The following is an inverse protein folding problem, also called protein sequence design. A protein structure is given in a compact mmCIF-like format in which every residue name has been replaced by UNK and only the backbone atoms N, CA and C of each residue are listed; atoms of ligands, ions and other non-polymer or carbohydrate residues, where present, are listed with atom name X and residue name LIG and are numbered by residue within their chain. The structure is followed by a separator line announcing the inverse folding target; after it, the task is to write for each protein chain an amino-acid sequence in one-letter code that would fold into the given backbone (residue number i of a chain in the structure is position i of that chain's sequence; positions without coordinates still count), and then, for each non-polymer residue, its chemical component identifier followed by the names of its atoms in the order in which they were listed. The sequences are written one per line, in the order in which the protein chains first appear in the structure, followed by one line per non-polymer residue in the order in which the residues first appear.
data_IF_470622209976
#
_entry.id   IF_470622209976
#
_cell.length_a   1.000
_cell.length_b   1.000
_cell.length_c   1.000
_cell.angle_alpha   90.00
_cell.angle_beta   90.00
_cell.angle_gamma   90.00
#
_symmetry.space_group_name_H-M   'P 1'
#
loop_
_entity.id
_entity.type
_entity.pdbx_description
1 polymer ?
#
# COMPACT_ATOMS: atom_id res chain seq x y z
N UNK A 1 12.70 18.11 12.13
CA UNK A 1 12.13 17.27 12.17
C UNK A 1 12.52 16.31 12.13
N UNK A 2 12.52 15.90 12.19
CA UNK A 2 12.54 15.16 11.88
C UNK A 2 11.82 14.23 12.07
N UNK A 3 11.39 14.53 12.08
CA UNK A 3 10.60 13.46 12.61
C UNK A 3 10.25 12.22 11.41
N UNK A 4 10.43 12.77 10.50
CA UNK A 4 10.07 11.74 10.09
C UNK A 4 10.69 10.59 10.43
N UNK A 5 11.32 9.98 10.87
CA UNK A 5 12.20 9.04 10.94
C UNK A 5 11.34 8.14 11.73
N UNK A 6 10.35 8.60 12.51
CA UNK A 6 9.62 7.83 13.48
C UNK A 6 8.75 6.45 12.92
N UNK A 7 8.80 7.01 11.53
CA UNK A 7 7.92 5.71 10.76
C UNK A 7 8.25 4.99 10.52
N UNK A 8 10.09 4.94 10.52
CA UNK A 8 10.59 3.28 10.36
C UNK A 8 9.76 2.26 11.61
N UNK A 9 9.31 3.11 12.90
CA UNK A 9 8.83 2.06 13.53
C UNK A 9 7.66 0.67 12.74
N UNK A 10 6.91 1.79 12.11
CA UNK A 10 5.66 1.06 11.83
C UNK A 10 6.38 0.68 9.96
N UNK A 11 7.06 0.12 9.74
CA UNK A 11 7.55 -0.43 8.25
C UNK A 11 7.49 -1.62 8.23
N UNK A 12 6.55 -2.13 7.25
CA UNK A 12 6.13 -3.64 6.89
C UNK A 12 7.62 -4.08 5.53
N UNK A 13 8.53 -4.96 5.78
CA UNK A 13 9.47 -5.25 4.87
C UNK A 13 9.95 -4.05 3.48
N UNK A 14 10.27 -3.08 4.79
CA UNK A 14 10.43 -1.82 4.17
C UNK A 14 10.01 -0.85 3.23
N UNK A 15 8.58 -1.12 3.37
CA UNK A 15 7.71 -0.56 3.37
C UNK A 15 6.66 0.37 4.17
N UNK A 16 6.49 1.93 4.02
CA UNK A 16 5.46 2.66 5.13
C UNK A 16 3.88 1.93 5.39
N UNK A 17 3.99 2.12 6.46
CA UNK A 17 2.27 1.95 7.10
C UNK A 17 2.13 2.66 8.22
N UNK A 18 0.81 3.25 7.73
CA UNK A 18 -0.20 4.10 8.34
C UNK A 18 -0.51 3.62 9.98
N UNK A 19 -0.25 2.46 10.05
CA UNK A 19 -0.95 1.34 11.42
C UNK A 19 0.05 0.89 12.29
N UNK A 20 0.41 0.89 13.36
CA UNK A 20 1.02 -0.19 13.49
C UNK A 20 1.05 -1.80 13.35
N UNK A 21 2.07 -2.23 12.75
CA UNK A 21 1.43 -3.75 12.18
C UNK A 21 1.80 -4.90 13.02
N UNK A 22 1.15 -5.68 12.85
CA UNK A 22 1.04 -6.82 13.61
C UNK A 22 1.17 -8.21 13.08
N UNK A 23 1.91 -9.56 12.80
CA UNK A 23 1.80 -10.22 11.89
C UNK A 23 2.06 -10.36 10.76
N UNK A 24 3.12 -9.68 10.78
CA UNK A 24 3.36 -9.04 9.41
C UNK A 24 3.87 -10.57 8.42
N UNK A 25 3.53 -10.63 7.51
CA UNK A 25 3.92 -11.01 6.49
C UNK A 25 4.12 -11.07 5.31
N UNK A 26 4.93 -11.84 4.31
CA UNK A 26 4.99 -10.96 3.14
C UNK A 26 4.65 -11.89 1.79
N UNK A 27 3.93 -11.71 1.15
CA UNK A 27 3.34 -12.75 -0.07
C UNK A 27 4.46 -12.62 -0.95
N UNK A 28 4.72 -13.96 -0.80
CA UNK A 28 6.09 -13.69 -2.16
C UNK A 28 5.22 -13.65 -3.49
N UNK A 29 4.20 -14.36 -4.25
CA UNK A 29 3.99 -14.65 -5.05
C UNK A 29 3.26 -13.17 -5.56
N UNK A 30 2.49 -12.12 -4.66
CA UNK A 30 1.97 -10.84 -5.28
C UNK A 30 3.02 -10.03 -4.96
N UNK A 31 4.38 -11.01 -4.26
CA UNK A 31 5.44 -9.26 -3.90
C UNK A 31 4.70 -8.23 -2.87
N UNK A 32 3.54 -8.93 -2.21
CA UNK A 32 2.77 -7.39 -1.41
C UNK A 32 3.39 -7.77 0.05
N UNK A 33 3.76 -6.74 1.29
CA UNK A 33 3.92 -6.49 2.41
C UNK A 33 2.58 -6.65 3.18
N UNK A 34 2.17 -8.01 4.17
CA UNK A 34 0.70 -7.61 4.56
C UNK A 34 1.26 -7.49 6.57
N UNK A 35 -0.11 -7.20 7.09
CA UNK A 35 0.31 -7.23 7.99
C UNK A 35 -1.31 -7.02 8.63
N UNK A 36 -1.87 -7.15 9.94
CA UNK A 36 -2.91 -6.96 10.53
C UNK A 36 -3.05 -5.90 11.39
N UNK A 37 -3.83 -5.43 11.76
CA UNK A 37 -3.75 -3.86 12.69
C UNK A 37 -3.93 -4.32 13.92
N UNK A 38 -4.24 -5.77 14.53
CA UNK A 38 -4.19 -6.03 15.87
C UNK A 38 -4.10 -7.57 15.70
N UNK A 39 -3.30 -7.90 16.95
CA UNK A 39 -2.52 -9.25 17.31
C UNK A 39 -3.99 -10.17 16.78
N UNK A 40 -4.95 -10.06 17.21
CA UNK A 40 -6.67 -10.55 16.81
C UNK A 40 -6.95 -10.87 15.46
N UNK A 41 -6.91 -9.14 15.00
CA UNK A 41 -7.38 -9.68 13.47
C UNK A 41 -6.81 -10.24 12.13
N UNK A 42 -7.77 -10.51 11.74
CA UNK A 42 -7.72 -11.66 10.59
C UNK A 42 -7.75 -10.84 9.27
N UNK A 43 -8.00 -8.96 9.50
CA UNK A 43 -8.29 -8.64 7.92
C UNK A 43 -6.47 -8.46 7.64
N UNK A 44 -6.14 -8.42 6.29
CA UNK A 44 -5.13 -8.47 6.09
C UNK A 44 -4.86 -6.86 5.68
N UNK A 45 -3.75 -6.09 5.58
CA UNK A 45 -3.61 -4.97 5.19
C UNK A 45 -2.28 -5.02 4.24
N UNK A 46 -2.31 -4.03 3.28
CA UNK A 46 -0.84 -4.14 2.85
C UNK A 46 -0.10 -2.76 2.83
N UNK A 47 1.02 -2.84 2.93
CA UNK A 47 1.68 -1.96 3.73
C UNK A 47 2.70 -0.77 2.30
N UNK A 48 2.56 0.47 2.42
CA UNK A 48 3.10 1.15 1.33
C UNK A 48 1.72 1.99 0.76
N UNK A 49 2.47 2.87 -0.47
CA UNK A 49 1.49 3.42 -1.36
C UNK A 49 0.58 2.50 -2.39
N UNK A 50 -0.35 2.43 -2.95
CA UNK A 50 -0.88 2.47 -3.95
C UNK A 50 -1.56 2.75 -4.65
N UNK A 51 -1.93 2.92 -6.13
CA UNK A 51 -2.91 3.06 -6.92
C UNK A 51 -3.56 2.13 -7.65
N UNK A 52 -5.11 1.96 -7.24
CA UNK A 52 -5.82 1.39 -7.59
C UNK A 52 -7.26 2.19 -8.81
N UNK A 53 -7.09 1.01 -9.48
CA UNK A 53 -8.15 1.48 -10.33
C UNK A 53 -9.97 0.87 -10.53
N UNK A 54 -10.50 1.86 -9.94
CA UNK A 54 -11.81 1.60 -9.67
C UNK A 54 -12.54 1.93 -11.16
N UNK A 55 -13.79 1.93 -11.13
CA UNK A 55 -14.66 1.97 -12.60
C UNK A 55 -14.34 3.76 -12.71
N UNK A 56 -14.22 4.94 -12.21
CA UNK A 56 -14.11 5.83 -12.47
C UNK A 56 -12.62 6.45 -12.67
N UNK A 57 -11.55 5.56 -12.37
CA UNK A 57 -10.27 5.93 -13.23
C UNK A 57 -9.44 5.36 -11.80
N UNK A 58 -8.05 5.79 -12.35
CA UNK A 58 -7.18 5.62 -10.89
C UNK A 58 -7.09 6.29 -9.59
N UNK A 59 -7.11 5.49 -8.37
CA UNK A 59 -7.52 6.44 -7.27
C UNK A 59 -6.13 6.30 -6.13
N UNK A 60 -5.62 6.84 -5.64
CA UNK A 60 -4.37 6.74 -4.83
C UNK A 60 -4.63 5.98 -3.29
N UNK A 61 -4.52 5.07 -2.88
CA UNK A 61 -4.58 4.80 -1.47
C UNK A 61 -3.29 4.21 -0.92
N UNK A 62 -3.77 4.57 0.73
CA UNK A 62 -2.47 3.95 1.27
C UNK A 62 -2.94 2.82 2.54
N UNK A 63 -2.14 1.84 2.53
CA UNK A 63 -2.20 0.74 3.45
C UNK A 63 -3.91 0.06 3.10
N UNK A 64 -4.13 -0.14 1.49
CA UNK A 64 -5.54 -0.63 1.51
C UNK A 64 -5.70 -1.94 1.76
N UNK A 65 -6.83 -2.99 1.91
CA UNK A 65 -6.92 -3.96 2.77
C UNK A 65 -6.65 -5.04 1.41
N UNK A 66 -6.22 -5.58 1.69
CA UNK A 66 -5.80 -6.91 0.70
C UNK A 66 -6.91 -7.22 -0.15
N UNK A 67 -8.03 -7.72 0.15
CA UNK A 67 -9.07 -7.96 -0.17
C UNK A 67 -9.69 -6.63 -1.81
N UNK A 68 -9.03 -5.39 -1.41
CA UNK A 68 -9.41 -4.89 -2.64
C UNK A 68 -8.62 -4.52 -3.37
N UNK A 69 -7.30 -5.19 -3.47
CA UNK A 69 -6.33 -5.72 -4.10
C UNK A 69 -6.44 -6.79 -4.61
N UNK A 70 -7.45 -7.44 -4.44
CA UNK A 70 -7.88 -8.62 -5.11
C UNK A 70 -8.99 -8.59 -5.98
N UNK A 71 -9.42 -7.59 -5.61
CA UNK A 71 -11.24 -6.72 -6.32
C UNK A 71 -10.39 -6.58 -7.94
N UNK A 72 -9.18 -5.64 -7.58
CA UNK A 72 -9.19 -4.43 -9.00
C UNK A 72 -7.95 -4.44 -8.78
N UNK A 73 -7.77 -3.71 -10.43
CA UNK A 73 -6.51 -3.60 -10.62
C UNK A 73 -5.15 -2.52 -9.46
N UNK A 74 -4.70 -2.96 -9.65
CA UNK A 74 -3.58 -2.01 -8.67
C UNK A 74 -1.78 -1.75 -9.39
N UNK A 75 -1.29 -0.96 -8.72
CA UNK A 75 -0.12 -0.89 -8.79
C UNK A 75 0.68 -0.60 -7.40
N UNK A 76 1.85 -1.29 -6.90
CA UNK A 76 2.12 -0.66 -6.02
C UNK A 76 2.92 -2.23 -5.37
N UNK A 77 3.76 -2.28 -4.53
CA UNK A 77 3.35 -0.96 -3.48
C UNK A 77 4.70 -0.05 -3.80
N UNK A 78 4.53 1.27 -3.34
CA UNK A 78 5.74 2.49 -3.42
C UNK A 78 6.05 3.05 -2.17
N UNK A 79 7.08 3.06 -2.17
CA UNK A 79 7.58 3.79 -1.01
C UNK A 79 7.33 5.02 -0.64
N UNK A 80 7.16 5.58 -1.04
CA UNK A 80 6.72 7.01 -0.84
C UNK A 80 5.33 7.86 -1.81
N UNK A 81 5.45 8.79 -1.14
CA UNK A 81 3.95 9.55 -2.17
C UNK A 81 4.55 9.61 -3.28
N UNK A 82 5.98 10.52 -3.60
CA UNK A 82 6.06 11.22 -4.54
C UNK A 82 5.99 9.66 -6.05
N UNK A 83 6.33 8.70 -5.48
CA UNK A 83 6.23 7.61 -6.41
C UNK A 83 4.97 7.30 -6.80
N UNK A 84 4.10 7.06 -5.88
CA UNK A 84 3.03 7.00 -6.05
C UNK A 84 1.94 8.22 -6.94
N UNK A 85 2.27 9.39 -6.98
CA UNK A 85 2.14 10.61 -7.54
C UNK A 85 2.34 10.58 -8.71
N UNK A 86 3.52 10.02 -9.22
CA UNK A 86 4.11 9.74 -10.54
C UNK A 86 3.64 8.29 -11.07
N UNK A 87 3.55 7.58 -10.67
CA UNK A 87 2.33 6.65 -11.12
C UNK A 87 1.02 6.86 -11.77
N UNK A 88 0.39 7.57 -10.71
CA UNK A 88 -1.05 8.14 -10.83
C UNK A 88 -1.06 8.83 -11.82
N UNK A 89 -0.23 9.89 -12.07
CA UNK A 89 -0.81 10.58 -12.99
C UNK A 89 0.20 10.28 -14.66
N UNK A 90 0.98 9.13 -14.06
CA UNK A 90 1.02 7.79 -15.89
C UNK A 90 0.04 7.33 -15.78
N UNK A 91 -0.82 6.54 -15.08
CA UNK A 91 -1.59 5.60 -15.47
C UNK A 91 -3.35 6.78 -16.03
N UNK A 92 -2.95 7.66 -15.15
CA UNK A 92 -4.40 8.48 -15.77
C UNK A 92 -4.04 9.24 -17.11
N UNK A 93 -3.02 9.98 -17.95
CA UNK A 93 -2.34 10.23 -18.85
C UNK A 93 -3.05 8.98 -19.78
N UNK A 94 -2.90 7.83 -19.17
CA UNK A 94 -2.62 6.91 -20.73
C UNK A 94 -4.25 6.23 -20.30
N UNK A 95 -5.09 7.25 -20.70
CA UNK A 95 -6.51 6.29 -20.79
C UNK A 95 -6.63 6.54 -21.99
N UNK A 96 -7.09 6.24 -22.54
CA UNK A 96 -7.64 6.08 -24.27
C UNK A 96 -8.06 4.84 -24.71
#
# INVERSE_FOLDING_TARGET
PEIKEENTDNDVYDYPSKFKPFNMVFDVKRKLPLFNKSKKSKSLYCAGYYIIKFEKGWVRSYCPKLLTLERYPFKGPFRTVLEMKTELANANKRTD
#
